data_IF_790286805364
#
_entry.id   IF_790286805364
#
_cell.length_a   1.000
_cell.length_b   1.000
_cell.length_c   1.000
_cell.angle_alpha   90.00
_cell.angle_beta   90.00
_cell.angle_gamma   90.00
#
_symmetry.space_group_name_H-M   'P 1'
#
loop_
_entity.id
_entity.type
_entity.pdbx_description
1 polymer ?
#
# COMPACT_ATOMS: atom_id res chain seq x y z
N UNK A 1 -22.20 17.57 20.77
CA UNK A 1 -20.69 17.72 21.16
C UNK A 1 -20.12 16.58 21.73
N UNK A 2 -19.34 15.77 20.58
CA UNK A 2 -18.27 14.71 21.17
C UNK A 2 -16.90 15.41 21.63
N UNK A 3 -16.64 15.01 23.38
CA UNK A 3 -15.42 15.31 24.04
C UNK A 3 -14.46 14.94 23.69
N UNK A 4 -13.72 16.61 23.19
CA UNK A 4 -12.30 16.15 22.46
C UNK A 4 -11.60 15.25 22.75
N UNK A 5 -11.77 14.98 24.21
CA UNK A 5 -10.68 13.72 24.56
C UNK A 5 -11.46 12.43 23.88
N UNK A 6 -12.33 12.29 23.36
CA UNK A 6 -12.82 10.84 22.90
C UNK A 6 -12.66 10.87 21.37
N UNK A 7 -11.49 11.50 20.83
CA UNK A 7 -11.28 11.51 19.76
C UNK A 7 -10.01 10.80 19.32
N UNK A 8 -10.15 9.35 18.76
CA UNK A 8 -8.94 8.46 18.32
C UNK A 8 -9.04 8.93 16.88
N UNK A 9 -7.78 9.26 16.35
CA UNK A 9 -7.16 9.19 14.94
C UNK A 9 -6.79 8.48 14.54
N UNK A 10 -7.12 7.07 13.58
CA UNK A 10 -6.94 6.24 12.56
C UNK A 10 -6.28 6.88 10.97
N UNK A 11 -5.02 7.05 11.03
CA UNK A 11 -4.72 6.83 9.57
C UNK A 11 -4.36 5.98 8.48
N UNK A 12 -5.04 5.48 7.81
CA UNK A 12 -4.69 4.34 7.12
C UNK A 12 -3.67 4.65 6.03
N UNK A 13 -2.41 4.39 5.39
CA UNK A 13 -1.30 4.45 4.42
C UNK A 13 -0.94 2.90 3.62
N UNK A 14 -1.10 3.64 2.62
CA UNK A 14 -0.42 2.43 1.73
C UNK A 14 1.28 2.88 1.28
N UNK A 15 1.71 3.36 2.27
CA UNK A 15 3.22 3.56 2.24
C UNK A 15 3.82 3.83 3.39
N UNK A 16 5.12 3.52 3.68
CA UNK A 16 5.94 3.45 5.04
C UNK A 16 6.83 4.54 4.50
N UNK A 17 6.68 5.54 3.76
CA UNK A 17 7.42 6.53 3.05
C UNK A 17 7.33 7.87 4.49
N UNK A 18 8.04 8.55 5.09
CA UNK A 18 8.67 9.40 5.96
C UNK A 18 8.08 10.11 5.58
N UNK A 19 7.87 11.64 6.46
CA UNK A 19 7.58 12.92 6.02
C UNK A 19 8.94 13.75 4.88
N UNK A 20 10.29 13.50 5.40
CA UNK A 20 11.56 14.08 5.03
C UNK A 20 12.57 13.07 4.60
N UNK A 21 14.08 13.64 3.81
CA UNK A 21 14.83 12.98 3.69
C UNK A 21 14.38 12.36 2.27
N UNK A 22 15.69 10.98 1.79
CA UNK A 22 15.69 10.37 0.57
C UNK A 22 14.38 9.61 0.21
N UNK A 23 13.73 9.22 1.49
CA UNK A 23 12.93 8.18 0.97
C UNK A 23 11.42 8.85 1.45
N UNK A 24 11.34 10.10 1.92
CA UNK A 24 10.42 11.23 2.01
C UNK A 24 9.44 11.31 0.81
N UNK A 25 8.06 11.80 1.65
CA UNK A 25 6.93 12.17 0.59
C UNK A 25 7.78 12.97 -0.89
N UNK A 26 8.71 14.09 -0.68
CA UNK A 26 8.81 14.15 -1.43
C UNK A 26 9.71 14.19 -2.79
N UNK A 27 10.68 13.22 -2.24
CA UNK A 27 11.85 12.26 -3.22
C UNK A 27 10.86 11.04 -3.75
N UNK A 28 10.24 10.27 -2.91
CA UNK A 28 9.29 9.40 -3.71
C UNK A 28 7.97 9.31 -4.74
N UNK A 29 7.14 10.96 -4.45
CA UNK A 29 6.16 10.71 -5.11
C UNK A 29 6.18 11.94 -5.76
N UNK A 30 7.21 13.06 -5.22
CA UNK A 30 7.21 14.31 -6.50
C UNK A 30 7.54 14.16 -7.73
N UNK A 31 8.60 13.43 -8.32
CA UNK A 31 9.05 12.78 -9.62
C UNK A 31 7.67 12.97 -10.74
N UNK A 32 6.92 11.85 -9.85
CA UNK A 32 5.88 11.53 -10.72
C UNK A 32 4.73 11.93 -10.94
N UNK A 33 4.40 13.07 -9.83
CA UNK A 33 3.80 14.44 -10.14
C UNK A 33 4.13 15.68 -10.61
N UNK A 34 5.40 15.44 -11.70
CA UNK A 34 6.04 16.58 -12.09
C UNK A 34 7.02 17.54 -11.28
N UNK A 35 7.44 17.20 -10.29
CA UNK A 35 8.10 17.74 -9.92
C UNK A 35 9.93 18.00 -10.35
N UNK A 36 10.64 18.99 -10.23
CA UNK A 36 11.73 19.13 -10.97
C UNK A 36 12.44 18.55 -9.39
N UNK A 37 14.03 18.42 -9.64
CA UNK A 37 14.84 18.46 -8.74
C UNK A 37 14.79 19.76 -7.57
N UNK A 38 14.55 20.81 -7.95
CA UNK A 38 14.60 21.79 -7.21
C UNK A 38 13.49 22.47 -6.69
N UNK A 39 12.34 21.75 -7.04
CA UNK A 39 10.60 21.50 -6.55
C UNK A 39 10.93 20.61 -5.94
N UNK A 40 11.47 19.33 -5.68
CA UNK A 40 11.56 18.33 -4.31
C UNK A 40 12.53 19.04 -3.74
N UNK A 41 13.62 19.66 -3.50
CA UNK A 41 14.18 19.99 -2.43
C UNK A 41 13.50 21.04 -1.74
N UNK A 42 12.56 22.26 -2.18
CA UNK A 42 11.79 22.85 -2.02
C UNK A 42 10.62 22.18 -1.35
N UNK A 43 10.25 21.45 -1.55
CA UNK A 43 8.87 20.40 -1.13
C UNK A 43 9.82 20.03 0.06
N UNK A 44 10.52 19.11 0.26
CA UNK A 44 10.96 18.17 1.28
C UNK A 44 11.56 19.47 2.58
N UNK A 45 12.23 20.48 2.55
CA UNK A 45 12.53 21.40 3.46
C UNK A 45 10.93 22.14 4.28
N UNK A 46 10.10 22.52 2.94
CA UNK A 46 9.07 22.65 3.42
C UNK A 46 8.33 21.40 4.87
N UNK A 47 8.05 20.11 4.12
CA UNK A 47 7.88 19.20 5.62
C UNK A 47 8.31 19.00 6.62
N UNK A 48 9.81 19.54 6.34
CA UNK A 48 10.65 19.33 7.53
C UNK A 48 10.30 20.59 8.67
N UNK A 49 10.16 21.40 7.47
CA UNK A 49 9.70 22.98 8.68
C UNK A 49 8.15 22.34 9.18
N UNK A 50 7.22 21.93 8.83
CA UNK A 50 5.97 22.21 9.06
C UNK A 50 5.81 20.68 10.20
N UNK A 51 7.16 19.59 10.33
CA UNK A 51 7.09 18.59 11.01
C UNK A 51 7.76 19.75 12.85
N UNK A 52 8.98 20.38 12.44
CA UNK A 52 9.77 21.35 13.55
C UNK A 52 8.11 22.35 14.19
N UNK A 53 7.55 22.73 13.02
CA UNK A 53 6.43 23.72 13.70
C UNK A 53 5.04 22.32 14.74
N UNK A 54 4.74 21.61 13.87
CA UNK A 54 3.75 20.58 14.74
C UNK A 54 4.29 19.93 16.04
N UNK A 55 5.73 19.83 16.24
CA UNK A 55 6.76 19.17 16.88
C UNK A 55 6.38 17.55 16.79
N UNK A 56 6.17 17.40 15.53
CA UNK A 56 6.44 15.89 15.21
C UNK A 56 8.09 15.40 14.33
N UNK A 57 8.18 14.05 14.69
CA UNK A 57 9.62 13.39 14.23
C UNK A 57 9.37 12.96 12.55
N UNK A 58 9.90 13.73 11.42
CA UNK A 58 10.06 13.35 10.37
C UNK A 58 10.11 12.34 10.04
N UNK A 59 10.81 11.29 10.70
CA UNK A 59 11.05 9.95 10.30
C UNK A 59 9.82 8.78 10.71
N UNK A 60 8.54 9.57 10.97
CA UNK A 60 7.85 8.30 11.49
C UNK A 60 7.06 7.73 9.93
N UNK A 61 7.28 6.47 9.81
CA UNK A 61 6.24 5.60 9.16
C UNK A 61 5.55 6.29 8.70
N UNK A 62 5.14 6.33 7.48
CA UNK A 62 3.65 6.58 7.20
C UNK A 62 3.03 8.02 7.03
N UNK A 63 3.85 8.86 7.34
CA UNK A 63 3.64 10.18 8.13
C UNK A 63 4.00 11.17 6.58
N UNK A 64 4.74 10.97 5.30
CA UNK A 64 4.89 11.58 4.40
C UNK A 64 3.30 11.02 2.97
N UNK A 65 3.10 10.02 3.75
CA UNK A 65 1.34 9.79 3.08
C UNK A 65 0.91 10.86 2.69
N UNK A 66 -0.22 11.16 1.27
CA UNK A 66 -0.50 12.22 0.95
C UNK A 66 0.11 13.41 0.81
N UNK A 67 1.27 13.64 1.27
CA UNK A 67 1.82 14.59 1.31
C UNK A 67 2.06 15.39 2.80
N UNK A 68 2.07 14.29 3.51
CA UNK A 68 2.60 14.99 4.76
C UNK A 68 1.13 15.62 5.41
N UNK A 69 0.04 14.90 5.20
CA UNK A 69 -1.42 15.35 5.92
C UNK A 69 -1.40 14.91 7.39
N UNK A 70 -0.73 13.32 7.73
CA UNK A 70 -0.24 13.28 8.86
C UNK A 70 0.15 14.04 9.98
N UNK A 71 1.15 15.13 9.54
CA UNK A 71 1.79 16.37 10.44
C UNK A 71 0.83 17.11 11.10
N UNK A 72 -0.10 17.38 9.97
CA UNK A 72 -1.54 18.25 10.46
C UNK A 72 -2.41 17.50 11.23
N UNK A 73 -2.46 16.53 11.28
CA UNK A 73 -3.18 15.51 11.83
C UNK A 73 -2.99 15.80 13.42
N UNK A 74 -1.65 15.24 13.73
CA UNK A 74 -0.68 15.22 14.53
C UNK A 74 -0.74 16.34 15.52
N UNK A 75 -0.34 17.60 14.43
CA UNK A 75 -0.44 18.56 15.46
C UNK A 75 -1.71 19.08 16.32
N UNK A 76 -2.84 19.11 14.95
CA UNK A 76 -4.54 19.21 15.83
C UNK A 76 -4.33 18.29 17.07
N UNK A 77 -4.35 17.01 16.88
CA UNK A 77 -4.39 16.07 18.08
C UNK A 77 -3.45 16.64 19.38
N UNK A 78 -2.36 16.89 18.92
CA UNK A 78 -1.08 17.73 20.15
C UNK A 78 -2.17 18.91 20.66
N UNK A 79 -2.55 19.89 19.93
CA UNK A 79 -3.39 20.85 20.21
C UNK A 79 -4.31 20.28 21.09
N UNK A 80 -5.05 19.75 20.82
CA UNK A 80 -6.80 19.02 21.67
C UNK A 80 -6.31 18.21 22.85
N UNK A 81 -5.19 17.62 22.90
CA UNK A 81 -5.01 16.37 23.53
C UNK A 81 -3.67 16.62 23.91
N UNK A 82 -3.05 17.34 24.47
CA UNK A 82 -1.77 18.07 24.96
C UNK A 82 -0.49 17.13 24.23
N UNK A 83 -0.87 16.13 23.81
CA UNK A 83 -0.05 15.27 23.07
C UNK A 83 -0.67 14.15 21.56
N UNK A 84 0.28 13.47 20.78
CA UNK A 84 -0.52 12.61 20.25
C UNK A 84 -0.34 11.17 19.93
N UNK A 85 -0.36 11.12 21.16
CA UNK A 85 -1.22 9.70 21.64
C UNK A 85 -2.49 8.96 20.81
N UNK A 86 -3.33 9.81 20.73
CA UNK A 86 -4.64 9.93 19.88
C UNK A 86 -4.58 9.40 18.34
N UNK A 87 -3.24 9.52 17.70
CA UNK A 87 -2.49 9.41 16.16
C UNK A 87 -2.18 8.13 15.97
N UNK A 88 -2.98 7.23 15.14
CA UNK A 88 -2.46 6.07 14.98
C UNK A 88 -2.36 6.08 13.34
N UNK A 89 -1.02 6.11 12.88
CA UNK A 89 -1.05 5.37 11.35
C UNK A 89 -0.35 4.07 10.94
N UNK A 90 -1.34 3.47 10.59
CA UNK A 90 -1.64 1.67 10.55
C UNK A 90 -1.24 1.69 8.97
N UNK A 91 -0.85 0.18 8.72
CA UNK A 91 -0.86 -0.23 7.46
C UNK A 91 -2.63 -0.47 6.78
N UNK A 92 -2.62 0.31 5.72
CA UNK A 92 -3.90 0.40 5.63
C UNK A 92 -4.57 -0.94 5.05
N UNK A 93 -4.20 -1.48 4.14
CA UNK A 93 -4.43 -3.24 3.17
C UNK A 93 -3.99 -3.89 4.55
N UNK A 94 -3.46 -4.19 5.40
CA UNK A 94 -3.70 -5.51 6.47
C UNK A 94 -4.84 -4.77 7.33
N UNK A 95 -4.98 -3.18 8.11
CA UNK A 95 -6.47 -3.09 8.54
C UNK A 95 -8.04 -3.56 7.59
N UNK A 96 -7.92 -3.30 6.59
CA UNK A 96 -8.74 -3.13 5.83
C UNK A 96 -9.06 -5.06 5.77
N UNK A 97 -7.90 -5.57 5.36
CA UNK A 97 -7.72 -7.33 5.21
C UNK A 97 -8.55 -7.86 6.54
N UNK A 98 -8.06 -7.32 7.57
CA UNK A 98 -8.22 -7.79 9.20
C UNK A 98 -10.02 -7.62 9.56
N UNK A 99 -10.53 -6.16 8.80
CA UNK A 99 -11.44 -5.73 9.07
C UNK A 99 -12.71 -6.67 8.30
N UNK A 100 -12.58 -7.16 7.22
CA UNK A 100 -13.18 -8.26 6.23
C UNK A 100 -12.95 -9.24 6.17
N UNK A 101 -12.53 -9.86 7.42
CA UNK A 101 -12.36 -11.81 7.54
C UNK A 101 -11.52 -12.13 6.43
N UNK A 102 -10.42 -11.11 6.12
CA UNK A 102 -9.95 -12.12 4.51
C UNK A 102 -9.37 -13.28 5.07
N UNK A 103 -8.57 -13.13 5.88
CA UNK A 103 -7.98 -14.56 6.29
C UNK A 103 -8.58 -15.58 6.52
N UNK A 104 -9.71 -15.57 7.15
CA UNK A 104 -11.05 -16.82 6.69
C UNK A 104 -11.06 -17.12 5.76
N UNK A 105 -11.54 -16.16 4.32
CA UNK A 105 -12.18 -16.10 3.18
C UNK A 105 -11.00 -17.34 2.58
N UNK A 106 -9.67 -16.43 2.77
CA UNK A 106 -8.36 -17.43 2.04
C UNK A 106 -8.38 -18.30 2.70
N UNK A 107 -8.00 -18.86 3.60
CA UNK A 107 -7.97 -20.01 4.08
C UNK A 107 -8.54 -21.33 3.11
N UNK A 108 -9.93 -20.86 2.92
CA UNK A 108 -10.72 -21.93 2.49
C UNK A 108 -10.88 -22.04 0.73
N UNK A 109 -9.88 -21.06 0.27
CA UNK A 109 -9.87 -20.40 -1.25
C UNK A 109 -8.63 -21.62 -1.67
N UNK A 110 -8.72 -22.16 -2.68
CA UNK A 110 -7.26 -23.23 -3.43
C UNK A 110 -6.73 -21.94 -4.11
N UNK A 111 -7.47 -20.94 -4.77
CA UNK A 111 -6.77 -19.70 -5.65
C UNK A 111 -7.03 -18.74 -5.24
N UNK A 112 -5.89 -17.59 -4.84
CA UNK A 112 -6.29 -16.23 -4.13
C UNK A 112 -5.54 -15.38 -5.52
N UNK A 113 -6.55 -14.34 -5.97
CA UNK A 113 -5.77 -13.58 -7.46
C UNK A 113 -6.11 -12.29 -7.00
N UNK A 114 -5.30 -11.41 -7.16
CA UNK A 114 -5.48 -10.17 -6.67
C UNK A 114 -4.78 -8.97 -8.51
N UNK A 115 -4.73 -7.75 -8.27
CA UNK A 115 -4.96 -7.16 -9.58
C UNK A 115 -3.62 -5.84 -9.27
N UNK A 116 -3.02 -5.24 -9.93
CA UNK A 116 -2.45 -4.15 -9.39
C UNK A 116 -2.31 -2.98 -11.10
N UNK A 117 -2.41 -1.84 -10.82
CA UNK A 117 -1.97 -1.29 -11.87
C UNK A 117 -0.30 -1.30 -12.07
N UNK A 118 0.49 -1.21 -11.54
CA UNK A 118 1.73 -1.53 -11.25
C UNK A 118 2.48 -2.17 -10.13
N UNK A 119 3.04 -3.40 -10.24
CA UNK A 119 3.73 -4.25 -9.64
C UNK A 119 5.17 -4.12 -9.21
N UNK A 120 5.28 -3.43 -8.72
CA UNK A 120 7.01 -3.04 -8.14
C UNK A 120 7.25 -3.75 -6.60
N UNK A 121 8.73 -3.66 -6.51
CA UNK A 121 9.42 -4.15 -4.85
C UNK A 121 9.47 -3.33 -4.41
N UNK A 122 8.55 -2.25 -4.11
CA UNK A 122 7.92 -1.64 -3.22
C UNK A 122 6.67 -2.13 -2.46
N UNK A 123 6.04 -3.32 -2.86
CA UNK A 123 5.24 -4.06 -2.52
C UNK A 123 5.06 -5.12 -1.70
N UNK A 124 6.38 -4.73 -0.99
CA UNK A 124 6.92 -5.46 0.42
C UNK A 124 6.57 -4.12 1.56
N UNK A 125 5.87 -3.33 1.61
CA UNK A 125 5.55 -2.61 2.42
C UNK A 125 4.07 -2.12 2.76
N UNK A 126 3.12 -2.96 2.89
CA UNK A 126 1.63 -2.75 3.20
C UNK A 126 0.95 -2.36 1.58
N UNK A 127 1.04 -2.76 1.09
CA UNK A 127 0.41 -2.46 0.06
C UNK A 127 -1.01 -4.14 -0.51
N UNK A 128 -1.46 -3.73 -0.96
CA UNK A 128 -3.09 -4.66 -1.30
C UNK A 128 -2.00 -6.20 -1.97
N UNK A 129 -1.73 -6.03 -2.91
CA UNK A 129 -0.95 -7.59 -3.36
C UNK A 129 -0.09 -8.30 -2.50
N UNK A 130 0.90 -7.19 -2.01
CA UNK A 130 1.85 -7.82 -0.72
C UNK A 130 0.71 -8.48 0.66
N UNK A 131 0.06 -8.16 0.90
CA UNK A 131 -1.18 -8.32 1.87
C UNK A 131 -1.39 -9.43 1.75
N UNK A 132 -2.27 -9.90 0.33
CA UNK A 132 -2.90 -11.14 0.03
C UNK A 132 -2.09 -11.84 -0.48
N UNK A 133 -0.88 -11.66 -1.23
CA UNK A 133 0.12 -12.42 -1.13
C UNK A 133 0.03 -13.62 0.13
N UNK A 134 1.09 -12.66 1.02
CA UNK A 134 1.07 -13.32 2.52
C UNK A 134 0.10 -14.04 2.99
N UNK A 135 -1.75 -13.90 2.91
CA UNK A 135 -2.50 -14.54 3.69
C UNK A 135 -2.87 -15.46 2.69
N UNK A 136 -2.41 -15.58 1.57
CA UNK A 136 -2.37 -16.84 0.40
C UNK A 136 -0.74 -17.54 0.59
N UNK A 137 -0.08 -17.39 1.13
CA UNK A 137 0.77 -18.24 2.00
C UNK A 137 0.85 -18.67 3.16
N UNK A 138 0.27 -17.95 4.34
CA UNK A 138 0.20 -18.61 5.48
C UNK A 138 -0.91 -19.98 5.07
N UNK A 139 -1.96 -20.07 4.04
CA UNK A 139 -3.37 -20.81 3.85
C UNK A 139 -2.82 -22.04 3.01
N UNK A 140 -1.83 -21.82 2.47
CA UNK A 140 -1.49 -22.87 1.33
C UNK A 140 -1.77 -22.51 0.25
N UNK A 141 -2.50 -21.80 -0.29
CA UNK A 141 -3.14 -21.53 -1.30
C UNK A 141 -2.36 -21.28 -2.61
N UNK A 142 -2.82 -21.09 -3.89
CA UNK A 142 -2.30 -20.65 -5.00
C UNK A 142 -2.46 -19.28 -5.01
N UNK A 143 -1.29 -18.42 -5.65
CA UNK A 143 -1.42 -17.15 -5.65
C UNK A 143 -1.15 -17.10 -7.02
N UNK A 144 -2.09 -15.81 -7.11
CA UNK A 144 -2.17 -14.69 -8.68
C UNK A 144 -2.03 -13.59 -8.80
N UNK A 145 -1.68 -13.31 -9.48
CA UNK A 145 -1.24 -11.56 -9.50
C UNK A 145 -1.41 -11.43 -10.96
N UNK A 146 -2.13 -10.61 -11.45
CA UNK A 146 -2.59 -9.78 -12.48
C UNK A 146 -2.18 -7.89 -12.91
N UNK A 147 -0.87 -7.44 -13.34
CA UNK A 147 -0.79 -6.51 -13.49
C UNK A 147 -0.41 -5.67 -14.76
N UNK A 148 -0.53 -4.14 -14.31
CA UNK A 148 -0.45 -3.64 -16.07
C UNK A 148 1.27 -3.87 -16.47
N UNK A 149 1.96 -3.65 -15.43
CA UNK A 149 3.23 -3.86 -15.57
C UNK A 149 4.47 -4.64 -14.64
N UNK A 150 5.16 -5.22 -14.66
CA UNK A 150 5.99 -6.33 -13.75
C UNK A 150 7.02 -5.43 -13.56
N UNK A 151 7.92 -4.25 -12.34
CA UNK A 151 9.08 -4.08 -12.40
C UNK A 151 10.04 -4.66 -11.28
N UNK A 152 9.20 -5.88 -11.27
CA UNK A 152 9.99 -6.90 -10.22
C UNK A 152 9.17 -8.19 -10.09
N UNK A 153 10.03 -9.32 -10.84
CA UNK A 153 9.25 -10.38 -10.76
C UNK A 153 8.59 -10.99 -9.13
N UNK A 154 7.55 -11.28 -8.70
CA UNK A 154 7.05 -12.06 -7.73
C UNK A 154 7.88 -12.95 -7.75
N UNK A 155 7.53 -13.14 -6.60
CA UNK A 155 7.83 -14.68 -5.68
C UNK A 155 7.56 -15.82 -5.90
N UNK A 156 8.32 -16.60 -6.53
CA UNK A 156 8.28 -18.07 -6.46
C UNK A 156 7.37 -18.71 -6.38
N UNK A 157 6.86 -19.13 -7.56
CA UNK A 157 5.41 -19.80 -7.04
C UNK A 157 4.22 -19.39 -6.78
N UNK A 158 3.94 -17.75 -7.22
CA UNK A 158 3.31 -16.74 -7.64
C UNK A 158 2.87 -17.10 -9.23
N UNK A 159 1.59 -16.86 -9.86
CA UNK A 159 1.54 -16.97 -11.31
C UNK A 159 0.95 -15.84 -11.51
N UNK A 160 2.06 -15.17 -12.37
CA UNK A 160 2.07 -13.58 -12.89
C UNK A 160 1.75 -13.43 -14.34
N UNK A 161 0.49 -12.66 -14.18
CA UNK A 161 -0.10 -12.45 -15.93
C UNK A 161 -0.01 -10.79 -16.12
N UNK A 162 0.53 -10.43 -17.08
CA UNK A 162 0.49 -9.36 -17.54
C UNK A 162 -0.60 -8.62 -18.01
N UNK A 163 -1.04 -7.94 -17.82
CA UNK A 163 -2.41 -7.46 -18.40
C UNK A 163 -2.51 -6.76 -20.13
N UNK A 164 -3.30 -7.30 -20.88
CA UNK A 164 -3.02 -6.88 -21.96
C UNK A 164 -3.12 -5.43 -22.37
N UNK A 165 -2.37 -4.72 -23.26
CA UNK A 165 -2.74 -3.41 -23.67
C UNK A 165 -4.57 -3.35 -24.49
N UNK A 166 -5.31 -2.90 -24.15
CA UNK A 166 -6.40 -3.02 -24.78
C UNK A 166 -7.15 -1.44 -23.83
N UNK A 167 -7.82 -0.82 -24.69
CA UNK A 167 -9.06 -0.03 -24.16
C UNK A 167 -10.22 -0.67 -23.47
N UNK A 168 -10.44 -1.73 -23.44
CA UNK A 168 -11.19 -2.39 -23.11
C UNK A 168 -10.88 -3.20 -21.60
N UNK A 169 -11.60 -2.26 -20.62
CA UNK A 169 -11.17 -3.00 -19.47
C UNK A 169 -11.56 -4.58 -18.91
N UNK A 170 -12.88 -4.68 -19.87
CA UNK A 170 -13.86 -6.04 -19.35
C UNK A 170 -12.70 -7.19 -20.12
N UNK A 171 -12.46 -6.89 -21.56
CA UNK A 171 -11.91 -7.89 -22.32
C UNK A 171 -10.05 -8.27 -21.75
N UNK A 172 -9.79 -7.05 -20.87
CA UNK A 172 -8.34 -6.92 -20.55
C UNK A 172 -8.40 -8.42 -19.63
N UNK A 173 -9.57 -8.01 -18.50
CA UNK A 173 -9.79 -8.81 -17.12
C UNK A 173 -9.66 -10.06 -17.48
N UNK A 174 -10.83 -10.47 -18.64
CA UNK A 174 -11.21 -11.86 -19.16
C UNK A 174 -10.10 -12.64 -19.48
N UNK A 175 -9.10 -12.15 -20.64
CA UNK A 175 -7.79 -12.47 -20.53
C UNK A 175 -6.85 -13.04 -19.73
N UNK A 176 -7.01 -11.75 -19.05
CA UNK A 176 -6.00 -12.35 -17.50
C UNK A 176 -6.35 -13.31 -16.67
N UNK A 177 -8.04 -13.53 -16.40
CA UNK A 177 -8.49 -14.79 -15.70
C UNK A 177 -8.40 -15.45 -15.91
N UNK A 178 -8.32 -16.23 -17.67
CA UNK A 178 -8.11 -17.12 -18.56
C UNK A 178 -6.61 -17.55 -18.71
N UNK A 179 -5.98 -16.85 -18.57
CA UNK A 179 -4.25 -17.38 -18.55
C UNK A 179 -3.58 -17.32 -17.01
N UNK A 180 -4.55 -16.62 -16.00
CA UNK A 180 -4.47 -17.46 -15.05
C UNK A 180 -4.93 -18.95 -14.57
N UNK A 181 -6.47 -19.26 -15.29
CA UNK A 181 -6.83 -20.38 -15.03
C UNK A 181 -5.95 -21.08 -15.41
N UNK A 182 -5.73 -21.42 -16.98
CA UNK A 182 -4.47 -22.18 -17.60
C UNK A 182 -3.15 -22.60 -16.68
N UNK A 183 -2.70 -21.03 -15.97
CA UNK A 183 -1.72 -21.34 -15.32
C UNK A 183 -1.82 -22.80 -14.17
N UNK A 184 -3.08 -22.42 -13.12
CA UNK A 184 -3.48 -22.55 -12.36
C UNK A 184 -3.72 -24.40 -12.18
N UNK A 185 -4.09 -24.70 -13.18
CA UNK A 185 -4.70 -25.81 -13.40
C UNK A 185 -3.31 -26.61 -14.20
N UNK A 186 -2.69 -25.86 -14.71
CA UNK A 186 -0.97 -27.00 -14.83
C UNK A 186 -0.25 -26.98 -13.23
N UNK A 187 -0.30 -26.09 -12.43
CA UNK A 187 0.15 -26.52 -11.07
C UNK A 187 -0.59 -27.52 -10.69
N UNK A 188 -1.73 -27.71 -10.75
CA UNK A 188 -2.65 -29.16 -10.01
C UNK A 188 -2.30 -30.02 -10.72
N UNK A 189 -1.81 -30.43 -11.94
CA UNK A 189 -1.55 -31.65 -12.22
C UNK A 189 -0.29 -32.21 -11.79
N UNK A 190 0.55 -31.39 -11.62
CA UNK A 190 2.76 -31.85 -11.16
C UNK A 190 2.34 -32.27 -10.07
N UNK A 191 1.29 -32.14 -8.88
CA UNK A 191 1.10 -32.53 -7.75
C UNK A 191 0.93 -33.92 -7.05
N UNK A 192 0.05 -34.24 -8.26
CA UNK A 192 -0.86 -35.94 -8.35
C UNK A 192 -0.26 -36.92 -8.95
#
# INVERSE_FOLDING_TARGET
NVPAGAVEWVLLTDTTAPATGPQGAAHVFGPQKGATRDDIEVLDRGLARLCEVADVDPATPGLGAAGGVGIGITWLSTMLHGDSSHVHILPGARVVADSNGLAEQVAGAALVITGEGRFDGQTGTGKVASVVGELAREADSVFAVAAGHFDEQPDAGTIAVTLPETDNVREQLTQAGAEIAVAYLNTSTVQG
#
